data_IF_726338710694
#
_entry.id   IF_726338710694
#
_cell.length_a   1.000
_cell.length_b   1.000
_cell.length_c   1.000
_cell.angle_alpha   90.00
_cell.angle_beta   90.00
_cell.angle_gamma   90.00
#
_symmetry.space_group_name_H-M   'P 1'
#
loop_
_entity.id
_entity.type
_entity.pdbx_description
1 polymer ?
#
# COMPACT_ATOMS: atom_id res chain seq x y z
N UNK A 1 32.27 -6.56 -26.31
CA UNK A 1 31.75 -6.26 -24.77
C UNK A 1 30.08 -6.04 -24.80
N UNK A 2 29.15 -6.52 -24.49
CA UNK A 2 27.61 -6.04 -24.19
C UNK A 2 27.93 -4.67 -23.92
N UNK A 3 27.33 -3.73 -24.39
CA UNK A 3 26.70 -2.03 -24.50
C UNK A 3 25.68 -2.36 -23.57
N UNK A 4 26.06 -2.06 -21.96
CA UNK A 4 24.60 -1.95 -21.04
C UNK A 4 24.33 -0.03 -21.31
N UNK A 5 22.52 -0.56 -21.40
CA UNK A 5 22.10 0.85 -21.41
C UNK A 5 22.54 1.76 -19.80
N UNK A 6 22.24 1.04 -18.90
CA UNK A 6 22.52 1.31 -17.72
C UNK A 6 23.38 0.72 -16.89
N UNK A 7 24.24 0.95 -15.90
CA UNK A 7 24.62 0.28 -14.61
C UNK A 7 23.75 -0.16 -13.62
N UNK A 8 22.55 0.50 -13.34
CA UNK A 8 21.53 -0.10 -12.59
C UNK A 8 20.38 0.23 -12.99
N UNK A 9 19.55 -0.26 -12.79
CA UNK A 9 17.92 -0.60 -13.46
C UNK A 9 17.11 -0.69 -12.35
N UNK A 10 16.23 0.03 -11.97
CA UNK A 10 15.18 -0.16 -10.59
C UNK A 10 13.82 -0.21 -11.42
N UNK A 11 13.28 -1.95 -10.73
CA UNK A 11 11.77 -1.73 -11.11
C UNK A 11 10.79 -1.31 -9.94
N UNK A 12 10.31 -0.03 -10.13
CA UNK A 12 8.92 0.36 -9.02
C UNK A 12 9.62 1.50 -8.68
N UNK A 13 8.94 2.67 -8.74
CA UNK A 13 9.13 4.22 -8.24
C UNK A 13 8.10 4.23 -7.05
N UNK A 14 8.62 3.34 -6.19
CA UNK A 14 8.08 3.61 -4.33
C UNK A 14 9.20 4.13 -3.70
N UNK A 15 9.06 4.08 -2.08
CA UNK A 15 9.78 4.54 -1.47
C UNK A 15 11.30 4.46 -1.28
N UNK A 16 11.42 2.41 -1.54
CA UNK A 16 12.22 2.06 -1.52
C UNK A 16 13.48 2.35 -3.54
N UNK A 17 12.69 1.97 -3.71
CA UNK A 17 12.98 2.37 -5.73
C UNK A 17 13.11 3.85 -5.64
N UNK A 18 12.61 4.48 -5.43
CA UNK A 18 12.91 5.88 -5.43
C UNK A 18 13.99 6.56 -4.76
N UNK A 19 14.57 5.81 -3.54
CA UNK A 19 16.07 6.28 -2.45
C UNK A 19 16.31 5.45 -3.14
N UNK A 20 16.80 4.08 -3.62
CA UNK A 20 17.74 3.36 -4.57
C UNK A 20 17.92 4.22 -5.58
N UNK A 21 17.47 4.66 -6.31
CA UNK A 21 18.06 5.13 -7.69
C UNK A 21 18.59 6.53 -7.86
N UNK A 22 17.50 7.65 -6.80
CA UNK A 22 18.74 8.67 -6.63
C UNK A 22 19.98 8.40 -5.89
N UNK A 23 20.17 7.89 -4.65
CA UNK A 23 21.70 7.24 -4.08
C UNK A 23 22.30 6.79 -4.85
N UNK A 24 21.91 5.96 -5.93
CA UNK A 24 22.87 5.43 -7.00
C UNK A 24 23.52 6.41 -8.23
N UNK A 25 22.92 7.07 -8.61
CA UNK A 25 23.11 7.92 -9.53
C UNK A 25 23.75 9.07 -9.02
N UNK A 26 23.50 9.67 -7.29
CA UNK A 26 24.89 10.70 -6.87
C UNK A 26 26.18 9.65 -6.49
N UNK A 27 25.85 9.07 -6.81
CA UNK A 27 27.74 7.70 -6.57
C UNK A 27 27.77 7.65 -7.95
N UNK A 28 27.21 7.91 -8.90
CA UNK A 28 27.93 8.15 -10.51
C UNK A 28 27.66 6.87 -11.37
N UNK A 29 26.58 6.37 -10.65
CA UNK A 29 25.98 5.20 -11.48
C UNK A 29 24.68 5.67 -12.66
N UNK A 30 25.07 5.36 -14.25
CA UNK A 30 23.84 5.83 -14.68
C UNK A 30 22.51 4.82 -14.51
N UNK A 31 21.78 5.55 -14.11
CA UNK A 31 20.72 4.77 -13.39
C UNK A 31 19.34 5.09 -14.22
N UNK A 32 18.72 4.33 -14.49
CA UNK A 32 17.18 3.82 -15.54
C UNK A 32 16.20 3.55 -14.09
N UNK A 33 14.72 4.35 -14.36
CA UNK A 33 13.59 3.33 -13.05
C UNK A 33 12.47 3.39 -14.21
N UNK A 34 11.91 2.09 -14.17
CA UNK A 34 10.80 1.93 -14.46
C UNK A 34 9.34 1.97 -13.32
N UNK A 35 8.36 3.09 -13.67
CA UNK A 35 7.11 2.85 -12.69
C UNK A 35 6.06 2.69 -13.77
N UNK A 36 5.15 1.75 -13.31
CA UNK A 36 3.77 1.22 -14.14
C UNK A 36 2.27 2.37 -14.07
N UNK A 37 3.11 3.13 -12.56
CA UNK A 37 1.94 4.08 -12.42
C UNK A 37 2.14 5.00 -12.01
N UNK A 38 2.00 5.63 -10.37
CA UNK A 38 2.90 6.88 -9.80
C UNK A 38 3.61 6.71 -8.98
N UNK A 39 4.42 7.49 -9.32
CA UNK A 39 5.72 7.55 -8.39
C UNK A 39 5.27 8.47 -7.29
N UNK A 40 6.14 7.44 -6.07
CA UNK A 40 6.04 7.91 -4.71
C UNK A 40 5.54 5.97 -4.02
N UNK A 41 4.60 5.61 -4.97
CA UNK A 41 4.31 3.97 -4.68
C UNK A 41 2.86 4.14 -3.38
N UNK A 42 2.96 3.06 -2.72
CA UNK A 42 1.71 3.23 -1.85
C UNK A 42 1.90 4.12 -1.06
N UNK A 43 2.32 4.25 -0.37
CA UNK A 43 2.88 5.50 0.52
C UNK A 43 2.45 6.58 0.51
N UNK A 44 2.67 6.71 -0.86
CA UNK A 44 2.28 8.40 -1.22
C UNK A 44 0.80 8.82 -1.67
N UNK A 45 0.56 7.46 -2.41
CA UNK A 45 -0.10 7.81 -3.52
C UNK A 45 -1.83 6.53 -2.71
N UNK A 46 -1.95 5.89 -2.31
CA UNK A 46 -2.67 5.06 -1.68
C UNK A 46 -2.66 4.37 -0.50
N UNK A 47 -1.97 5.11 0.70
CA UNK A 47 -1.46 4.37 2.25
C UNK A 47 -1.31 5.92 2.58
N UNK A 48 -0.27 5.80 3.52
CA UNK A 48 0.23 6.63 4.24
C UNK A 48 -0.62 8.09 4.24
N UNK A 49 -0.05 9.03 2.98
CA UNK A 49 -0.47 10.10 3.11
C UNK A 49 -2.06 10.10 3.00
N UNK A 50 -2.64 9.81 1.90
CA UNK A 50 -4.69 9.60 1.64
C UNK A 50 -5.06 9.45 2.98
N UNK A 51 -4.65 8.46 3.67
CA UNK A 51 -5.12 8.23 5.12
C UNK A 51 -4.97 9.01 6.26
N UNK A 52 -3.91 9.58 6.13
CA UNK A 52 -3.48 10.61 7.17
C UNK A 52 -4.35 11.67 7.23
N UNK A 53 -4.25 12.25 5.60
CA UNK A 53 -5.57 13.39 4.97
C UNK A 53 -7.02 13.10 5.83
N UNK A 54 -7.03 11.73 5.63
CA UNK A 54 -8.77 11.32 5.54
C UNK A 54 -9.06 11.08 7.52
N UNK A 55 -7.85 10.62 8.38
CA UNK A 55 -7.75 11.00 9.32
C UNK A 55 -8.11 11.89 9.96
N UNK A 56 -7.13 13.10 9.60
CA UNK A 56 -7.70 14.34 10.52
C UNK A 56 -8.58 14.74 10.06
N UNK A 57 -9.26 14.50 9.01
CA UNK A 57 -10.84 14.77 8.85
C UNK A 57 -11.59 14.59 8.90
N UNK A 58 -11.51 12.97 9.78
CA UNK A 58 -12.51 11.96 10.41
C UNK A 58 -12.80 12.61 12.01
N UNK A 59 -11.40 13.56 12.20
CA UNK A 59 -11.73 13.80 14.08
C UNK A 59 -12.07 15.52 14.47
N UNK A 60 -12.16 15.69 13.25
CA UNK A 60 -12.22 17.21 13.20
C UNK A 60 -14.16 17.35 14.11
N UNK A 61 -14.77 16.38 13.69
CA UNK A 61 -16.31 16.44 13.97
C UNK A 61 -16.62 15.78 15.46
N UNK A 62 -15.24 15.27 16.11
CA UNK A 62 -15.26 14.89 17.48
C UNK A 62 -14.12 16.23 18.08
N UNK A 63 -13.63 17.07 17.69
CA UNK A 63 -12.77 18.14 18.08
C UNK A 63 -13.97 19.47 18.16
N UNK A 64 -14.80 19.37 17.22
CA UNK A 64 -16.25 20.52 17.45
C UNK A 64 -17.06 20.25 18.30
N UNK A 65 -16.75 18.73 18.64
CA UNK A 65 -18.35 18.83 20.41
C UNK A 65 -17.17 19.52 21.40
N UNK A 66 -16.01 18.97 21.17
CA UNK A 66 -15.42 19.83 22.79
C UNK A 66 -14.94 21.43 22.74
N UNK A 67 -14.99 21.84 21.75
CA UNK A 67 -15.09 23.23 21.25
C UNK A 67 -15.81 24.33 22.62
N UNK A 68 -16.91 23.86 22.68
CA UNK A 68 -18.13 24.45 23.18
C UNK A 68 -17.85 24.45 24.81
N UNK A 69 -16.79 23.41 25.46
CA UNK A 69 -16.89 22.94 26.53
C UNK A 69 -15.52 23.96 27.13
N UNK A 70 -14.84 24.66 25.91
CA UNK A 70 -13.40 25.48 25.48
C UNK A 70 -13.92 26.82 25.41
N UNK A 71 -15.47 27.37 25.58
CA UNK A 71 -15.72 28.42 25.65
C UNK A 71 -16.11 29.32 23.83
N UNK A 72 -15.73 28.17 23.32
CA UNK A 72 -16.13 28.68 21.73
C UNK A 72 -17.31 28.23 20.68
N UNK A 73 -17.88 29.36 20.75
CA UNK A 73 -19.28 29.55 20.16
C UNK A 73 -19.16 29.42 18.59
N UNK A 74 -19.38 28.17 18.21
CA UNK A 74 -18.94 27.63 17.00
C UNK A 74 -20.54 27.12 16.18
N UNK A 75 -20.69 27.56 15.34
CA UNK A 75 -22.17 26.62 14.28
C UNK A 75 -21.64 25.46 13.82
N UNK A 76 -22.56 24.30 13.63
CA UNK A 76 -22.54 23.09 13.47
C UNK A 76 -22.02 22.91 12.11
N UNK A 77 -20.78 22.43 12.02
CA UNK A 77 -19.93 22.29 10.78
C UNK A 77 -20.72 21.21 9.62
N UNK A 78 -20.33 21.42 8.28
CA UNK A 78 -20.73 21.05 6.88
C UNK A 78 -20.00 20.29 6.53
N UNK A 79 -19.61 18.89 6.19
CA UNK A 79 -19.07 18.01 5.30
C UNK A 79 -19.22 17.59 3.89
N UNK A 80 -18.55 18.07 3.35
CA UNK A 80 -18.41 17.64 2.20
C UNK A 80 -16.86 16.49 1.32
N UNK A 81 -17.42 15.50 1.59
CA UNK A 81 -16.45 13.89 0.46
C UNK A 81 -15.93 14.39 -0.69
N UNK A 82 -16.75 15.37 -1.48
CA UNK A 82 -16.09 15.61 -2.57
C UNK A 82 -15.28 16.58 -2.83
N UNK A 83 -15.06 17.59 -1.26
CA UNK A 83 -14.03 18.74 -1.32
C UNK A 83 -12.74 18.18 -0.65
N UNK A 84 -13.20 17.08 0.05
CA UNK A 84 -11.83 16.37 0.79
C UNK A 84 -10.83 15.71 -0.29
N UNK A 85 -11.85 15.09 -1.13
CA UNK A 85 -11.18 13.69 -1.97
C UNK A 85 -10.52 14.71 -3.36
N UNK A 86 -11.19 15.81 -3.44
CA UNK A 86 -10.72 16.92 -4.55
C UNK A 86 -9.22 17.46 -3.74
N UNK A 87 -9.45 18.22 -2.52
CA UNK A 87 -7.79 18.41 -2.15
C UNK A 87 -6.83 17.22 -1.67
N UNK A 88 -7.40 15.86 -1.32
CA UNK A 88 -6.68 15.04 -1.29
C UNK A 88 -5.75 15.12 -2.84
N UNK A 89 -6.47 14.73 -3.84
CA UNK A 89 -5.94 14.59 -5.26
C UNK A 89 -5.26 15.47 -5.42
N UNK A 90 -5.68 16.66 -4.83
CA UNK A 90 -4.36 18.12 -5.55
C UNK A 90 -3.28 17.83 -4.84
N UNK A 91 -2.73 17.09 -3.36
CA UNK A 91 -1.96 17.04 -3.06
C UNK A 91 -1.24 16.27 -2.97
N UNK A 92 -1.94 15.07 -3.66
CA UNK A 92 -1.02 13.83 -3.99
C UNK A 92 -0.01 14.04 -5.57
N UNK A 93 -1.03 15.25 -6.08
CA UNK A 93 -0.19 15.37 -7.80
C UNK A 93 0.87 16.25 -7.56
N UNK A 94 0.71 17.11 -6.21
CA UNK A 94 2.22 18.13 -5.89
C UNK A 94 3.10 17.08 -5.43
N UNK A 95 2.88 15.75 -4.61
CA UNK A 95 3.68 14.76 -4.32
C UNK A 95 4.58 14.33 -5.10
N UNK A 96 3.54 14.07 -5.92
CA UNK A 96 4.10 12.63 -7.33
C UNK A 96 5.30 13.74 -8.17
N UNK A 97 4.91 15.13 -8.64
CA UNK A 97 5.90 15.73 -9.08
C UNK A 97 6.94 16.64 -8.42
N UNK A 98 6.84 16.21 -7.39
CA UNK A 98 8.03 16.36 -6.15
C UNK A 98 8.97 15.32 -6.28
N UNK A 99 8.32 13.88 -5.99
CA UNK A 99 8.75 12.55 -6.60
C UNK A 99 9.77 12.69 -8.19
N UNK A 100 8.98 12.98 -9.06
CA UNK A 100 9.35 12.85 -10.22
C UNK A 100 11.06 14.24 -10.21
N UNK A 101 10.51 15.54 -9.82
CA UNK A 101 11.60 16.21 -9.74
C UNK A 101 13.01 15.60 -9.20
N UNK A 102 12.77 15.06 -8.11
CA UNK A 102 14.11 14.32 -7.24
C UNK A 102 14.44 13.46 -8.34
N UNK A 103 14.27 12.58 -8.85
CA UNK A 103 14.17 11.61 -9.99
C UNK A 103 15.10 12.39 -10.67
N UNK A 104 14.70 13.31 -11.88
CA UNK A 104 15.00 14.01 -12.54
C UNK A 104 16.16 15.00 -12.39
N UNK A 105 16.33 15.54 -11.12
CA UNK A 105 17.57 16.35 -10.79
C UNK A 105 18.47 15.72 -10.38
N UNK A 106 18.72 13.83 -9.76
CA UNK A 106 19.70 13.46 -9.37
C UNK A 106 20.39 12.78 -10.65
N UNK A 107 19.95 12.68 -11.95
CA UNK A 107 19.90 12.46 -13.23
C UNK A 107 19.26 11.20 -13.73
N UNK A 108 18.57 10.77 -12.96
CA UNK A 108 17.75 9.34 -13.03
C UNK A 108 16.58 9.29 -14.48
N UNK A 109 17.08 8.45 -15.41
CA UNK A 109 16.09 8.40 -16.20
C UNK A 109 14.61 7.67 -16.40
N UNK A 110 13.56 7.96 -15.99
CA UNK A 110 12.49 7.99 -15.44
C UNK A 110 11.33 7.16 -16.87
N UNK A 111 11.00 6.15 -16.87
CA UNK A 111 10.43 5.20 -17.92
C UNK A 111 8.62 5.06 -17.22
N UNK A 112 7.70 5.57 -17.54
CA UNK A 112 6.43 5.67 -17.22
C UNK A 112 5.95 4.90 -17.99
N UNK A 113 5.89 3.32 -17.30
CA UNK A 113 5.39 1.69 -17.76
C UNK A 113 5.38 0.32 -16.68
N UNK A 114 4.99 -0.42 -16.98
CA UNK A 114 5.44 -1.60 -16.40
C UNK A 114 7.06 -2.07 -16.88
N UNK A 115 7.85 -2.82 -16.04
CA UNK A 115 9.00 -3.52 -16.70
C UNK A 115 8.38 -4.58 -16.63
N UNK A 116 8.81 -5.84 -17.56
CA UNK A 116 8.53 -6.87 -17.74
C UNK A 116 10.09 -7.53 -18.03
N UNK A 117 10.53 -8.46 -17.66
CA UNK A 117 12.07 -9.72 -17.28
C UNK A 117 11.30 -10.28 -19.11
N UNK A 118 12.66 -10.17 -19.89
CA UNK A 118 12.54 -11.28 -21.28
C UNK A 118 13.43 -11.97 -20.93
N UNK A 119 15.05 -11.83 -20.25
CA UNK A 119 15.90 -12.52 -20.10
C UNK A 119 16.01 -11.97 -18.40
N UNK A 120 17.47 -12.84 -17.98
CA UNK A 120 17.94 -12.40 -16.32
C UNK A 120 18.52 -10.76 -16.72
N UNK A 121 18.88 -10.35 -18.18
CA UNK A 121 19.61 -9.35 -18.26
C UNK A 121 18.83 -7.88 -18.69
N UNK A 122 17.81 -8.51 -19.19
CA UNK A 122 16.81 -7.49 -20.33
C UNK A 122 15.56 -7.65 -19.94
N UNK A 123 15.16 -6.28 -19.80
CA UNK A 123 13.71 -6.00 -19.44
C UNK A 123 13.06 -5.23 -20.84
N UNK A 124 11.74 -5.58 -20.95
CA UNK A 124 10.76 -4.34 -21.71
C UNK A 124 9.61 -3.65 -20.56
N UNK A 125 10.31 -2.42 -21.51
CA UNK A 125 8.75 -1.12 -20.76
C UNK A 125 8.59 -0.64 -22.22
N UNK A 126 7.36 -0.84 -22.34
CA UNK A 126 6.68 -0.44 -23.44
C UNK A 126 7.34 -1.11 -24.90
N UNK A 127 7.59 -0.41 -26.14
CA UNK A 127 8.11 -1.15 -27.20
C UNK A 127 10.00 -1.39 -26.68
N UNK A 128 10.37 -0.71 -25.82
CA UNK A 128 11.91 -0.49 -26.05
C UNK A 128 12.04 -1.83 -24.75
N UNK A 129 13.61 -2.22 -25.26
CA UNK A 129 14.06 -3.28 -24.75
C UNK A 129 15.51 -2.59 -23.78
N UNK A 130 15.48 -2.97 -22.89
CA UNK A 130 16.77 -2.04 -21.93
C UNK A 130 17.41 -3.21 -21.04
N UNK A 131 18.63 -3.25 -21.48
CA UNK A 131 19.65 -3.96 -20.82
C UNK A 131 20.89 -3.11 -19.79
N UNK A 132 20.78 -3.86 -18.43
CA UNK A 132 21.58 -3.20 -17.10
C UNK A 132 21.83 -4.20 -16.62
N UNK A 133 23.53 -3.95 -16.37
CA UNK A 133 24.30 -4.51 -15.49
C UNK A 133 23.77 -4.78 -14.22
N UNK A 134 22.86 -4.42 -13.30
CA UNK A 134 22.23 -4.69 -12.57
C UNK A 134 20.52 -4.18 -12.21
N UNK A 135 19.57 -4.77 -11.49
CA UNK A 135 18.59 -4.86 -11.61
C UNK A 135 18.78 -4.91 -10.31
N UNK A 136 17.14 -3.82 -9.87
CA UNK A 136 16.48 -4.02 -8.53
C UNK A 136 15.19 -3.91 -8.75
N UNK A 137 14.48 -5.02 -8.20
CA UNK A 137 12.66 -5.07 -7.75
C UNK A 137 12.41 -4.60 -6.72
N UNK A 138 11.52 -3.14 -7.19
CA UNK A 138 11.18 -2.75 -5.75
C UNK A 138 9.52 -2.22 -5.65
N UNK A 139 9.15 -3.38 -6.53
CA UNK A 139 7.50 -3.31 -7.26
C UNK A 139 6.46 -3.24 -5.99
N UNK A 140 6.53 -3.30 -4.44
CA UNK A 140 5.63 -3.61 -3.11
C UNK A 140 4.74 -4.40 -3.63
N UNK A 141 4.18 -4.49 -2.59
CA UNK A 141 2.35 -5.28 -2.51
C UNK A 141 1.68 -4.88 -3.53
N UNK A 142 0.71 -5.87 -3.71
CA UNK A 142 -1.37 -4.97 -3.91
C UNK A 142 -1.96 -5.62 -2.81
N UNK A 143 -3.31 -4.96 -2.68
CA UNK A 143 -4.33 -5.45 -1.66
C UNK A 143 -4.67 -7.02 -2.37
N UNK A 144 -5.01 -8.00 -0.86
CA UNK A 144 -5.30 -9.39 -1.32
C UNK A 144 -7.06 -9.21 -1.79
N UNK A 145 -7.20 -9.58 -2.21
CA UNK A 145 -8.72 -10.34 -3.10
C UNK A 145 -8.51 -11.59 -2.52
N UNK A 146 -10.21 -11.36 -2.62
CA UNK A 146 -11.18 -13.02 -2.63
C UNK A 146 -12.17 -12.82 -3.27
N UNK A 147 -12.21 -14.30 -3.75
CA UNK A 147 -13.38 -14.75 -4.65
C UNK A 147 -14.67 -15.25 -4.62
N UNK A 148 -15.56 -13.76 -3.97
CA UNK A 148 -16.72 -14.23 -4.20
C UNK A 148 -17.78 -13.40 -5.72
N UNK A 149 -18.78 -13.54 -5.45
CA UNK A 149 -19.60 -13.65 -6.71
C UNK A 149 -19.85 -11.63 -6.86
N UNK A 150 -20.02 -10.70 -5.77
CA UNK A 150 -19.86 -9.56 -6.00
C UNK A 150 -18.24 -9.17 -6.00
N UNK A 151 -17.32 -10.00 -6.21
CA UNK A 151 -15.79 -9.80 -6.38
C UNK A 151 -15.45 -8.01 -7.01
N UNK A 152 -16.48 -8.18 -8.23
CA UNK A 152 -16.20 -7.06 -8.64
C UNK A 152 -16.98 -5.81 -8.22
N UNK A 153 -17.50 -5.74 -7.49
CA UNK A 153 -17.82 -4.41 -6.94
C UNK A 153 -17.49 -4.41 -5.20
N UNK A 154 -17.02 -4.98 -4.60
CA UNK A 154 -16.22 -5.52 -3.55
C UNK A 154 -14.93 -4.11 -3.69
N UNK A 155 -14.92 -3.52 -2.79
CA UNK A 155 -13.57 -2.73 -2.67
C UNK A 155 -12.47 -2.99 -2.13
N UNK A 156 -11.25 -2.49 -2.48
CA UNK A 156 -9.99 -2.38 -1.40
C UNK A 156 -9.84 -0.80 -0.52
N UNK A 157 -8.67 -1.20 0.26
CA UNK A 157 -8.05 0.41 0.60
C UNK A 157 -7.45 1.23 -0.40
N UNK A 158 -7.39 0.23 -1.41
CA UNK A 158 -7.13 1.58 -2.68
C UNK A 158 -8.00 2.06 -3.44
N UNK A 159 -8.88 1.39 -3.87
CA UNK A 159 -10.23 1.90 -4.27
C UNK A 159 -11.13 2.98 -2.97
N UNK A 160 -10.86 2.74 -1.79
CA UNK A 160 -11.44 3.17 -0.53
C UNK A 160 -11.21 4.92 -0.37
N UNK A 161 -9.37 5.28 -1.10
CA UNK A 161 -9.56 6.94 -0.95
C UNK A 161 -10.40 7.78 -2.37
N UNK A 162 -11.19 6.97 -3.41
CA UNK A 162 -11.24 7.68 -4.81
C UNK A 162 -13.37 7.23 -4.50
N UNK A 163 -13.80 6.48 -3.70
CA UNK A 163 -15.17 6.51 -4.09
C UNK A 163 -15.72 7.28 -4.39
N UNK A 164 -16.85 7.86 -5.10
CA UNK A 164 -17.65 8.74 -5.64
C UNK A 164 -18.48 9.70 -4.33
N UNK A 165 -19.10 8.53 -3.81
CA UNK A 165 -20.11 9.17 -2.12
C UNK A 165 -19.65 8.37 -1.21
N UNK A 166 -19.67 8.38 0.46
CA UNK A 166 -19.71 7.97 1.38
C UNK A 166 -21.18 7.44 1.09
N UNK A 167 -20.53 5.67 1.75
CA UNK A 167 -21.68 5.27 2.15
C UNK A 167 -23.33 5.38 3.18
N UNK A 168 -23.43 4.86 3.41
CA UNK A 168 -24.99 5.14 4.92
C UNK A 168 -23.99 3.91 6.01
N UNK A 169 -23.65 2.48 5.23
CA UNK A 169 -23.60 1.39 6.01
C UNK A 169 -22.38 0.79 5.35
N UNK A 170 -21.04 0.47 5.79
CA UNK A 170 -19.95 -0.25 5.38
C UNK A 170 -20.08 -1.74 6.44
N UNK A 171 -19.32 -2.41 5.65
CA UNK A 171 -18.71 -4.09 5.67
C UNK A 171 -17.19 -3.46 5.73
N UNK A 172 -16.38 -3.54 6.65
CA UNK A 172 -14.75 -4.23 6.40
C UNK A 172 -14.70 -5.24 6.69
N UNK A 173 -14.27 -6.10 6.03
CA UNK A 173 -13.47 -7.77 6.18
C UNK A 173 -12.31 -7.46 6.39
N UNK A 174 -11.74 -8.01 7.56
CA UNK A 174 -10.68 -8.47 8.27
C UNK A 174 -10.16 -6.97 9.38
N UNK A 175 -8.90 -7.18 10.27
CA UNK A 175 -8.91 -6.95 11.85
C UNK A 175 -7.45 -6.58 12.13
N UNK A 176 -6.76 -6.23 10.63
CA UNK A 176 -5.47 -5.32 10.50
C UNK A 176 -5.47 -3.89 10.36
N UNK A 177 -4.57 -3.50 10.99
CA UNK A 177 -4.16 -1.86 10.80
C UNK A 177 -5.07 -1.42 9.55
N UNK A 178 -5.05 -1.66 8.59
CA UNK A 178 -6.02 -1.07 7.18
C UNK A 178 -7.42 -1.34 7.58
N UNK A 179 -7.68 -2.16 8.34
CA UNK A 179 -9.27 -2.30 8.49
C UNK A 179 -9.61 -1.57 9.92
N UNK A 180 -8.85 -1.46 10.97
CA UNK A 180 -9.09 -0.61 12.17
C UNK A 180 -9.15 0.65 11.57
N UNK A 181 -8.09 1.46 11.02
CA UNK A 181 -7.54 3.13 10.20
C UNK A 181 -9.08 3.39 9.52
N UNK A 182 -9.17 2.38 8.52
CA UNK A 182 -10.35 3.00 7.67
C UNK A 182 -11.86 2.84 8.53
N UNK A 183 -12.07 1.75 9.46
CA UNK A 183 -13.31 1.73 10.41
C UNK A 183 -13.29 2.95 11.01
N UNK A 184 -11.77 3.68 11.34
CA UNK A 184 -11.64 4.71 12.56
C UNK A 184 -12.13 5.85 11.82
N UNK A 185 -11.89 6.20 10.37
CA UNK A 185 -12.33 7.20 9.61
C UNK A 185 -13.22 6.80 9.10
N UNK A 186 -14.08 6.11 8.58
CA UNK A 186 -15.38 6.34 8.24
C UNK A 186 -16.47 6.18 9.37
N UNK A 187 -16.36 5.70 10.57
CA UNK A 187 -17.15 6.40 11.31
C UNK A 187 -16.91 7.61 11.86
N UNK A 188 -15.88 8.35 12.25
CA UNK A 188 -15.78 9.49 12.41
C UNK A 188 -16.46 10.60 11.14
N UNK A 189 -16.43 10.10 10.00
CA UNK A 189 -16.82 10.97 8.89
C UNK A 189 -18.65 10.62 9.16
N UNK A 190 -18.92 9.94 9.70
CA UNK A 190 -20.68 9.35 10.08
C UNK A 190 -21.27 8.75 9.67
N UNK A 191 -19.88 7.23 8.73
CA UNK A 191 -20.50 6.42 8.58
C UNK A 191 -21.15 5.09 9.80
N UNK A 192 -22.58 4.66 9.52
CA UNK A 192 -22.22 2.94 10.23
C UNK A 192 -21.74 1.78 9.63
N UNK A 193 -20.56 1.60 10.56
CA UNK A 193 -19.06 0.20 10.41
C UNK A 193 -19.72 -0.52 10.95
N UNK A 194 -19.46 -1.39 10.65
CA UNK A 194 -18.93 -3.47 10.97
C UNK A 194 -17.70 -3.71 10.46
N UNK A 195 -16.95 -4.16 11.33
CA UNK A 195 -15.81 -4.92 11.13
C UNK A 195 -16.22 -6.60 11.07
N UNK A 196 -16.21 -7.60 10.21
CA UNK A 196 -15.96 -9.07 10.43
C UNK A 196 -14.67 -9.68 10.57
N UNK A 197 -14.05 -10.44 11.39
CA UNK A 197 -12.73 -10.63 11.16
C UNK A 197 -13.12 -12.53 11.99
N UNK A 198 -11.93 -12.55 11.26
CA UNK A 198 -11.81 -14.33 11.55
C UNK A 198 -11.51 -14.94 13.30
N UNK A 199 -10.60 -13.92 13.80
CA UNK A 199 -10.22 -13.79 14.93
C UNK A 199 -11.05 -13.64 15.93
N UNK A 200 -10.62 -13.57 16.71
CA UNK A 200 -11.30 -13.18 17.76
C UNK A 200 -11.16 -12.04 18.57
N UNK A 201 -9.72 -11.42 17.94
CA UNK A 201 -9.05 -9.61 18.18
C UNK A 201 -9.15 -9.48 16.93
N UNK A 202 -8.77 -8.47 17.14
CA UNK A 202 -7.56 -7.44 15.61
C UNK A 202 -6.85 -6.80 15.92
N UNK A 203 -5.93 -6.94 15.10
CA UNK A 203 -4.41 -6.27 15.26
C UNK A 203 -3.52 -7.39 15.84
N UNK A 204 -3.72 -8.78 15.11
CA UNK A 204 -2.80 -9.91 15.76
C UNK A 204 -1.54 -9.64 15.77
N UNK A 205 -1.19 -10.00 16.71
CA UNK A 205 0.35 -9.72 17.34
C UNK A 205 1.09 -8.41 17.64
N UNK A 206 0.21 -7.70 17.90
CA UNK A 206 -0.01 -6.41 18.73
C UNK A 206 -0.38 -7.07 20.02
N UNK A 207 0.73 -5.93 21.34
CA UNK A 207 0.30 -6.43 22.86
C UNK A 207 -1.63 -6.50 23.18
N UNK A 208 -2.10 -7.71 23.64
CA UNK A 208 -3.45 -7.66 23.75
C UNK A 208 -4.17 -6.64 24.71
N UNK A 209 -3.58 -5.83 25.57
CA UNK A 209 -4.05 -4.90 26.38
C UNK A 209 -4.32 -3.42 25.41
N UNK A 210 -3.38 -3.16 24.65
CA UNK A 210 -3.58 -2.51 23.52
C UNK A 210 -4.84 -2.25 22.94
N UNK A 211 -4.63 -3.72 22.46
CA UNK A 211 -5.75 -4.29 21.63
C UNK A 211 -7.39 -4.00 22.20
N UNK A 212 -7.34 -4.64 23.64
CA UNK A 212 -8.45 -4.53 24.18
C UNK A 212 -9.12 -3.24 24.39
N UNK A 213 -7.90 -2.26 24.94
CA UNK A 213 -8.53 -0.69 25.05
C UNK A 213 -8.77 0.19 23.90
N UNK A 214 -8.30 -0.25 22.90
CA UNK A 214 -8.59 -0.02 21.18
C UNK A 214 -9.83 -0.49 21.04
N UNK A 215 -9.84 -1.85 20.97
CA UNK A 215 -11.40 -2.23 20.76
C UNK A 215 -12.63 -1.72 21.77
N UNK A 216 -12.69 -1.55 22.76
CA UNK A 216 -13.60 -0.78 23.39
C UNK A 216 -13.72 0.84 23.26
N UNK A 217 -12.56 1.21 23.52
CA UNK A 217 -12.71 2.70 22.24
C UNK A 217 -13.71 2.74 20.92
N UNK A 218 -12.89 2.11 20.02
CA UNK A 218 -13.71 1.89 18.87
C UNK A 218 -15.47 1.47 19.25
N UNK A 219 -15.75 0.73 19.80
CA UNK A 219 -17.08 0.12 20.53
C UNK A 219 -18.09 1.32 20.90
N UNK A 220 -17.32 2.10 21.86
CA UNK A 220 -17.52 3.03 22.71
C UNK A 220 -18.13 4.34 21.42
N UNK A 221 -17.91 4.21 20.54
CA UNK A 221 -17.54 5.06 19.51
C UNK A 221 -18.75 4.60 18.40
N UNK A 222 -19.25 3.14 18.42
CA UNK A 222 -20.64 2.96 17.73
C UNK A 222 -19.67 2.00 16.97
N UNK A 223 -18.97 1.54 16.51
CA UNK A 223 -18.53 0.59 15.14
C UNK A 223 -18.55 -1.04 16.28
N UNK A 224 -19.26 -1.40 14.89
CA UNK A 224 -19.79 -2.77 15.00
C UNK A 224 -18.76 -4.34 15.17
N UNK A 225 -18.45 -4.96 15.69
CA UNK A 225 -18.08 -6.02 15.64
C UNK A 225 -18.31 -7.57 15.58
N UNK A 226 -18.22 -8.39 14.52
CA UNK A 226 -18.61 -9.73 13.79
C UNK A 226 -17.59 -10.73 14.41
N UNK A 227 -16.84 -10.72 15.12
CA UNK A 227 -15.78 -11.71 15.37
C UNK A 227 -15.88 -13.20 15.24
N UNK A 228 -14.84 -13.94 14.81
CA UNK A 228 -14.75 -15.24 14.63
C UNK A 228 -16.04 -15.96 13.54
N UNK A 229 -16.23 -15.07 12.47
CA UNK A 229 -17.12 -15.30 11.52
C UNK A 229 -16.77 -14.40 10.44
N UNK A 230 -16.53 -14.58 9.44
CA UNK A 230 -16.66 -14.56 8.38
C UNK A 230 -17.73 -14.62 7.29
N UNK A 231 -18.04 -14.17 6.31
CA UNK A 231 -19.39 -14.39 5.26
C UNK A 231 -19.08 -15.49 4.44
N UNK A 232 -20.12 -15.81 4.49
CA UNK A 232 -19.87 -17.37 3.84
C UNK A 232 -20.84 -17.08 2.26
N UNK A 233 -21.73 -16.21 1.52
CA UNK A 233 -21.76 -15.31 0.66
C UNK A 233 -21.93 -14.14 0.58
N UNK A 234 -21.34 -13.21 -0.70
CA UNK A 234 -21.76 -11.60 -0.61
C UNK A 234 -22.49 -11.71 -2.25
N UNK A 235 -23.38 -10.82 -2.17
CA UNK A 235 -24.38 -10.60 -3.51
C UNK A 235 -24.36 -9.26 -3.28
N UNK A 236 -24.30 -8.87 -4.59
CA UNK A 236 -24.51 -7.14 -5.26
C UNK A 236 -25.94 -7.48 -5.97
N UNK A 237 -26.78 -6.81 -5.15
CA UNK A 237 -28.50 -6.55 -6.21
C UNK A 237 -28.77 -5.16 -5.98
N UNK A 238 -29.10 -3.86 -7.05
CA UNK A 238 -30.02 -3.12 -6.63
C UNK A 238 -29.04 -2.40 -5.90
N UNK A 239 -27.57 -2.20 -6.13
CA UNK A 239 -26.91 -1.19 -5.38
C UNK A 239 -26.39 -1.75 -4.60
N UNK A 240 -26.69 -2.47 -3.96
CA UNK A 240 -26.32 -2.84 -2.41
C UNK A 240 -25.94 -4.40 -2.53
N UNK A 241 -25.15 -4.40 -0.98
CA UNK A 241 -24.21 -5.37 -0.69
C UNK A 241 -25.52 -6.26 -0.01
N UNK A 242 -25.68 -7.86 0.15
CA UNK A 242 -26.54 -8.68 0.52
C UNK A 242 -25.40 -9.68 1.02
N UNK A 243 -25.06 -9.62 2.65
CA UNK A 243 -23.75 -10.94 3.44
C UNK A 243 -24.35 -11.82 4.20
N UNK A 244 -24.11 -12.93 3.94
CA UNK A 244 -24.74 -14.12 4.64
C UNK A 244 -23.36 -14.11 5.19
N UNK A 245 -23.75 -14.54 6.63
CA UNK A 245 -22.86 -15.34 8.27
C UNK A 245 -23.43 -16.39 8.02
N UNK A 246 -22.30 -17.78 9.05
CA UNK A 246 -22.59 -19.27 8.91
C UNK A 246 -23.94 -18.71 10.04
N UNK A 247 -23.82 -18.26 10.57
CA UNK A 247 -25.09 -17.87 12.00
C UNK A 247 -25.51 -16.44 11.69
N UNK A 248 -26.79 -16.43 11.21
CA UNK A 248 -27.84 -15.33 11.76
C UNK A 248 -28.48 -14.83 10.18
N UNK A 249 -28.77 -13.82 10.33
CA UNK A 249 -29.68 -13.47 9.28
C UNK A 249 -29.16 -12.85 7.80
N UNK A 250 -28.90 -12.40 6.66
CA UNK A 250 -28.02 -12.05 5.68
C UNK A 250 -28.53 -10.06 5.87
N UNK A 251 -27.45 -9.72 5.84
CA UNK A 251 -27.17 -8.40 6.43
C UNK A 251 -27.03 -7.14 4.99
N UNK A 252 -27.84 -5.86 4.99
CA UNK A 252 -27.71 -5.45 3.93
C UNK A 252 -26.89 -4.54 3.92
N UNK A 253 -25.88 -3.65 3.11
CA UNK A 253 -25.00 -2.71 3.30
C UNK A 253 -24.65 -2.38 1.80
N UNK A 254 -24.30 -0.93 1.86
CA UNK A 254 -24.14 -0.03 0.65
C UNK A 254 -22.89 -0.25 -0.10
N UNK A 255 -21.92 -0.61 0.49
CA UNK A 255 -20.13 -1.12 0.52
C UNK A 255 -19.78 -2.23 1.51
N UNK A 256 -18.92 -2.58 0.62
CA UNK A 256 -18.11 -3.98 1.29
C UNK A 256 -16.74 -3.41 0.99
N UNK A 257 -15.90 -3.33 2.32
CA UNK A 257 -14.64 -3.13 2.33
C UNK A 257 -13.53 -4.46 2.43
N UNK A 258 -12.64 -5.28 1.36
CA UNK A 258 -11.69 -5.83 1.47
C UNK A 258 -10.08 -5.53 2.38
N UNK A 259 -10.13 -5.74 3.43
CA UNK A 259 -8.68 -5.29 4.25
C UNK A 259 -7.60 -6.48 5.13
N UNK A 260 -7.29 -7.49 3.76
CA UNK A 260 -7.48 -8.90 4.13
C UNK A 260 -5.68 -9.15 4.26
N UNK A 261 -5.25 -7.82 4.14
CA UNK A 261 -3.81 -7.75 3.86
C UNK A 261 -2.82 -7.74 2.58
N UNK A 262 -1.95 -7.83 2.42
CA UNK A 262 -1.49 -7.67 0.73
C UNK A 262 -0.14 -8.77 0.67
N UNK A 263 -0.17 -8.84 -0.95
CA UNK A 263 0.52 -9.73 -1.17
C UNK A 263 1.59 -8.85 -2.28
N UNK A 264 2.70 -9.79 -2.93
CA UNK A 264 3.69 -9.01 -3.70
C UNK A 264 3.01 -8.84 -4.95
N UNK A 265 3.56 -7.92 -5.16
CA UNK A 265 3.22 -7.00 -6.98
C UNK A 265 4.05 -7.65 -8.06
N UNK A 266 4.07 -9.07 -8.41
CA UNK A 266 5.00 -9.88 -9.12
C UNK A 266 4.50 -10.07 -10.36
N UNK A 267 3.08 -10.29 -10.40
CA UNK A 267 2.89 -10.75 -11.74
C UNK A 267 3.22 -10.35 -12.89
N UNK A 268 3.08 -8.83 -13.30
CA UNK A 268 4.22 -8.52 -14.43
C UNK A 268 5.29 -8.76 -14.82
N UNK A 269 5.78 -9.29 -14.00
CA UNK A 269 7.38 -8.80 -14.31
C UNK A 269 8.01 -10.09 -15.22
N UNK A 270 7.26 -11.46 -15.19
CA UNK A 270 7.91 -12.62 -15.53
C UNK A 270 9.01 -13.11 -14.81
N UNK A 271 9.26 -13.24 -13.63
CA UNK A 271 10.42 -13.60 -12.99
C UNK A 271 10.72 -15.09 -13.13
N UNK A 272 10.21 -15.54 -14.01
CA UNK A 272 10.58 -17.00 -14.51
C UNK A 272 11.89 -16.80 -16.15
N UNK A 273 11.55 -15.82 -16.35
CA UNK A 273 12.94 -15.24 -17.26
C UNK A 273 13.84 -14.94 -16.68
N UNK A 274 13.40 -14.18 -15.84
CA UNK A 274 14.45 -13.18 -14.68
C UNK A 274 15.51 -14.90 -13.80
N UNK A 275 14.78 -15.63 -13.86
CA UNK A 275 15.49 -16.74 -13.16
C UNK A 275 15.48 -16.45 -11.77
N UNK A 276 14.56 -15.76 -11.10
CA UNK A 276 14.28 -15.63 -9.43
C UNK A 276 13.34 -16.48 -8.85
N UNK A 277 13.55 -16.84 -8.24
CA UNK A 277 13.04 -17.93 -6.73
C UNK A 277 11.75 -16.81 -6.28
N UNK A 278 10.75 -17.57 -5.84
CA UNK A 278 9.97 -16.82 -4.93
C UNK A 278 9.41 -18.17 -4.05
N UNK A 279 9.00 -17.57 -2.95
CA UNK A 279 8.54 -18.23 -1.34
C UNK A 279 6.80 -18.66 -2.04
N UNK A 280 6.38 -19.65 -0.87
CA UNK A 280 4.91 -20.07 -0.92
C UNK A 280 4.20 -19.09 -0.95
N UNK A 281 4.55 -17.82 -0.47
CA UNK A 281 3.53 -16.33 -0.54
C UNK A 281 3.92 -15.42 -1.54
N UNK A 282 4.42 -16.01 -2.69
CA UNK A 282 5.10 -15.10 -3.38
C UNK A 282 5.88 -14.12 -3.57
N UNK A 283 6.46 -13.94 -2.42
CA UNK A 283 7.37 -12.98 -1.82
C UNK A 283 9.12 -13.17 -2.73
N UNK A 284 9.40 -12.43 -3.06
CA UNK A 284 10.77 -12.59 -3.95
C UNK A 284 11.84 -13.35 -2.72
N UNK A 285 12.60 -14.44 -2.96
CA UNK A 285 13.60 -14.84 -1.75
C UNK A 285 14.71 -14.10 -2.21
N UNK A 286 15.32 -13.22 -1.15
CA UNK A 286 16.86 -12.65 -1.19
C UNK A 286 17.47 -13.19 0.02
N UNK A 287 18.69 -12.72 -0.26
CA UNK A 287 20.36 -13.09 0.93
C UNK A 287 19.72 -11.84 1.98
N UNK A 288 21.03 -11.84 2.75
CA UNK A 288 20.99 -10.94 4.06
C UNK A 288 21.57 -9.45 3.49
N UNK A 289 21.86 -9.63 2.09
CA UNK A 289 22.38 -8.38 1.17
C UNK A 289 21.38 -7.95 0.06
N UNK A 290 20.30 -8.77 0.24
CA UNK A 290 18.94 -8.28 -0.73
C UNK A 290 19.18 -9.37 -2.00
N UNK A 291 20.40 -9.70 -2.02
CA UNK A 291 20.59 -10.36 -3.32
C UNK A 291 19.45 -11.73 -3.52
N UNK A 292 19.04 -11.65 -5.29
CA UNK A 292 17.98 -12.96 -5.56
C UNK A 292 18.67 -13.81 -5.99
N UNK A 293 18.01 -14.67 -6.30
CA UNK A 293 18.68 -16.39 -6.76
C UNK A 293 19.50 -16.23 -8.44
N UNK A 294 19.64 -14.53 -8.75
CA UNK A 294 19.92 -14.57 -10.26
C UNK A 294 21.17 -13.58 -9.60
N UNK A 295 22.39 -13.36 -9.53
CA UNK A 295 23.22 -12.38 -9.22
C UNK A 295 23.35 -11.29 -9.60
N UNK A 296 22.77 -10.71 -10.62
CA UNK A 296 22.59 -9.53 -11.16
C UNK A 296 21.42 -9.12 -10.50
N UNK A 297 20.78 -9.42 -9.82
CA UNK A 297 19.23 -8.80 -9.47
C UNK A 297 18.74 -9.11 -7.55
N UNK A 298 18.33 -8.34 -7.45
CA UNK A 298 18.15 -7.62 -6.46
C UNK A 298 16.81 -7.63 -5.79
N UNK A 299 16.01 -7.53 -4.85
CA UNK A 299 14.59 -6.66 -4.30
C UNK A 299 14.86 -6.58 -2.73
N UNK A 300 13.98 -5.62 -2.64
CA UNK A 300 14.12 -4.83 -1.86
C UNK A 300 12.53 -4.42 -1.19
N UNK A 301 12.37 -4.20 0.20
CA UNK A 301 10.82 -3.44 0.76
C UNK A 301 9.70 -4.64 0.43
N UNK A 302 8.64 -4.21 0.42
CA UNK A 302 7.27 -5.37 0.85
C UNK A 302 7.25 -6.27 0.25
N UNK A 303 8.28 -6.52 -1.31
CA UNK A 303 8.12 -7.43 -2.58
C UNK A 303 8.86 -8.83 -1.29
N UNK A 304 9.54 -8.38 -1.24
CA UNK A 304 10.58 -9.51 -0.23
C UNK A 304 10.20 -9.86 0.88
N UNK A 305 8.48 -9.43 1.42
CA UNK A 305 8.00 -9.97 2.52
C UNK A 305 8.70 -10.50 4.00
N UNK A 306 9.53 -9.03 4.52
CA UNK A 306 9.67 -8.74 5.38
C UNK A 306 9.25 -7.95 6.66
N UNK A 307 9.49 -6.74 6.59
CA UNK A 307 8.98 -5.56 7.31
C UNK A 307 8.47 -4.46 6.54
N UNK A 308 7.04 -4.41 6.50
CA UNK A 308 6.08 -3.80 5.67
C UNK A 308 6.66 -2.66 6.03
N UNK A 309 7.25 -1.41 5.86
CA UNK A 309 7.30 -0.23 6.00
C UNK A 309 7.89 0.54 5.36
N UNK A 310 7.35 1.83 5.07
CA UNK A 310 8.19 2.58 4.47
C UNK A 310 9.40 3.04 5.17
N UNK A 311 10.16 3.60 6.31
CA UNK A 311 11.56 3.41 6.56
C UNK A 311 12.07 2.59 6.57
N UNK A 312 11.70 1.04 6.68
CA UNK A 312 12.29 0.02 6.29
C UNK A 312 12.62 -0.19 4.69
N UNK A 313 11.77 -0.04 3.89
CA UNK A 313 12.35 0.07 2.85
C UNK A 313 13.15 0.96 2.21
N UNK A 314 13.12 2.38 2.95
CA UNK A 314 13.86 3.41 2.71
C UNK A 314 15.53 2.81 3.13
N UNK A 315 15.84 2.12 4.51
CA UNK A 315 17.00 1.75 4.93
C UNK A 315 17.82 0.42 4.25
N UNK A 316 16.84 -0.16 3.58
CA UNK A 316 17.42 -1.57 2.76
C UNK A 316 17.63 -0.77 1.43
N UNK A 317 17.23 0.30 1.54
CA UNK A 317 17.66 1.08 -0.43
C UNK A 317 18.93 1.21 0.09
N UNK A 318 19.22 2.21 1.27
CA UNK A 318 20.08 3.00 1.42
C UNK A 318 21.51 1.48 1.60
N UNK A 319 21.02 0.82 2.56
CA UNK A 319 22.20 -0.30 2.66
C UNK A 319 22.58 -0.92 1.33
N UNK A 320 21.63 -1.56 0.42
CA UNK A 320 21.94 -2.00 -0.69
C UNK A 320 22.70 -1.38 -1.51
N UNK A 321 22.41 -0.06 -1.64
CA UNK A 321 22.75 0.65 -2.45
C UNK A 321 24.61 1.29 -2.22
N UNK A 322 24.83 1.21 -0.80
CA UNK A 322 26.40 1.49 -0.14
C UNK A 322 26.91 0.21 -0.13
N UNK A 323 26.68 -1.19 -0.43
CA UNK A 323 27.20 -2.22 -0.28
C UNK A 323 27.34 -2.46 -2.01
N UNK A 324 27.19 -1.81 -3.06
CA UNK A 324 27.59 -1.69 -4.29
C UNK A 324 28.93 -1.26 -4.52
N UNK A 325 29.37 -0.12 -3.41
CA UNK A 325 30.72 0.53 -3.12
C UNK A 325 31.38 0.33 -2.28
N UNK A 326 30.99 -0.53 -1.11
CA UNK A 326 32.14 -1.18 -0.45
C UNK A 326 32.75 -2.49 -0.60
N UNK A 327 34.11 -2.78 -0.11
CA UNK A 327 34.65 -3.57 -0.24
C UNK A 327 34.26 -4.57 0.77
N UNK A 328 33.82 -4.74 2.25
CA UNK A 328 33.34 -5.20 3.25
C UNK A 328 31.70 -4.46 3.07
N UNK A 329 30.46 -5.78 2.76
CA UNK A 329 29.11 -5.71 2.93
C UNK A 329 28.77 -5.70 4.52
N UNK A 330 27.74 -5.19 5.17
CA UNK A 330 27.46 -4.62 6.14
C UNK A 330 25.91 -5.19 5.71
N UNK A 331 25.53 -5.53 6.83
CA UNK A 331 24.36 -6.31 7.08
C UNK A 331 23.24 -5.00 7.77
N UNK A 332 21.78 -5.10 7.48
CA UNK A 332 21.00 -4.23 8.39
C UNK A 332 20.43 -5.23 9.04
N UNK A 333 19.85 -4.64 10.37
CA UNK A 333 19.60 -5.25 11.55
C UNK A 333 18.23 -4.15 11.50
N UNK A 334 16.83 -4.88 11.66
CA UNK A 334 15.77 -4.44 11.36
C UNK A 334 14.91 -4.94 12.63
#
# INVERSE_FOLDING_TARGET
MTKYDFDFFVIGGGSGGVRAARVAAARGLKVGLAEGWDLGGTCVNRGCVPKKLYSYSSHFFDEYKLMSSFGWKVSRPSFSWNNLVRNKKKELRRLTLIYKNLLTNSGVEVFKNYATFLDPNTVKVNSMIINSKKFLIAVGTKPKKLNFNASKNIITSDDAFDIKKLPNKILILGGGYIAVEFASIFKGLGVDVTISIRSKNILKGFDDDVVDRLTNSMKEKGIKFINETFPTDISFKNKNFYVSFKKGSTQKYDLVMEALGRVPNIESLNLKAAKVKVSKNNSIIVNNHFKTSNKNLFAIGDVIDRVQLTPVAIAEAMNLVENMFRKTKKKISL
#
